data_IF_180319695384
#
_entry.id   IF_180319695384
#
_cell.length_a   1.000
_cell.length_b   1.000
_cell.length_c   1.000
_cell.angle_alpha   90.00
_cell.angle_beta   90.00
_cell.angle_gamma   90.00
#
_symmetry.space_group_name_H-M   'P 1'
#
loop_
_entity.id
_entity.type
_entity.pdbx_description
1 polymer ?
#
# COMPACT_ATOMS: atom_id res chain seq x y z
N UNK A 1 -13.52 11.10 2.89
CA UNK A 1 -12.36 10.76 3.85
C UNK A 1 -12.47 10.42 5.38
N UNK A 2 -13.48 10.82 6.18
CA UNK A 2 -13.27 10.33 7.94
C UNK A 2 -13.88 9.12 7.83
N UNK A 3 -14.95 8.63 7.09
CA UNK A 3 -15.75 7.43 7.03
C UNK A 3 -14.87 6.55 6.53
N UNK A 4 -14.30 6.74 5.53
CA UNK A 4 -13.32 5.67 5.13
C UNK A 4 -12.02 5.72 5.87
N UNK A 5 -11.49 6.56 6.64
CA UNK A 5 -10.00 6.37 7.79
C UNK A 5 -10.97 5.54 8.94
N UNK A 6 -11.62 5.74 9.37
CA UNK A 6 -13.19 5.05 10.65
C UNK A 6 -13.21 3.80 9.98
N UNK A 7 -13.08 3.43 9.09
CA UNK A 7 -13.56 1.90 8.88
C UNK A 7 -12.62 1.37 8.25
N UNK A 8 -11.82 1.73 7.84
CA UNK A 8 -9.81 0.73 7.64
C UNK A 8 -9.48 1.00 8.49
N UNK A 9 -9.33 2.04 9.20
CA UNK A 9 -8.42 1.77 10.79
C UNK A 9 -9.31 0.81 11.98
N UNK A 10 -10.76 0.59 11.59
CA UNK A 10 -11.56 -0.25 12.37
C UNK A 10 -11.34 -1.75 11.98
N UNK A 11 -10.97 -1.99 10.56
CA UNK A 11 -10.53 -3.17 9.96
C UNK A 11 -9.09 -3.43 10.42
N UNK A 12 -8.28 -2.72 10.40
CA UNK A 12 -6.84 -2.91 11.02
C UNK A 12 -7.01 -3.69 12.28
N UNK A 13 -7.37 -2.76 13.45
CA UNK A 13 -7.47 -3.53 14.45
C UNK A 13 -8.26 -4.58 15.15
N UNK A 14 -9.32 -5.02 14.38
CA UNK A 14 -9.88 -5.86 14.38
C UNK A 14 -9.15 -6.81 13.38
N UNK A 15 -8.49 -7.28 12.51
CA UNK A 15 -7.08 -8.33 12.07
C UNK A 15 -5.68 -8.41 13.01
N UNK A 16 -5.43 -7.62 13.07
CA UNK A 16 -4.37 -7.27 14.78
C UNK A 16 -4.57 -5.98 15.24
N UNK A 17 -4.92 -6.40 16.71
CA UNK A 17 -5.47 -5.72 17.29
C UNK A 17 -3.95 -5.02 18.29
N UNK A 18 -3.79 -3.90 18.93
CA UNK A 18 -2.65 -3.76 19.65
C UNK A 18 -1.32 -2.38 18.17
N UNK A 19 -1.32 -3.50 16.82
CA UNK A 19 -0.65 -2.35 15.78
C UNK A 19 -1.04 -1.25 15.66
N UNK A 20 -2.37 -0.49 15.92
CA UNK A 20 -3.31 0.14 15.11
C UNK A 20 -4.08 1.32 17.19
N UNK A 21 -4.00 2.29 16.96
CA UNK A 21 -4.79 2.79 18.38
C UNK A 21 -6.20 2.56 17.66
N UNK A 22 -7.05 1.84 18.82
CA UNK A 22 -8.03 1.36 18.76
C UNK A 22 -9.10 2.68 18.29
N UNK A 23 -9.82 2.97 17.28
CA UNK A 23 -11.13 3.46 16.63
C UNK A 23 -12.44 3.55 17.73
N UNK A 24 -12.94 4.75 17.95
CA UNK A 24 -14.19 5.51 18.97
C UNK A 24 -15.51 5.37 17.96
N UNK A 25 -14.78 6.32 17.41
CA UNK A 25 -16.04 6.72 16.40
C UNK A 25 -15.86 8.08 15.06
N UNK A 26 -16.49 8.16 14.32
CA UNK A 26 -16.33 9.31 13.78
C UNK A 26 -17.70 9.68 13.04
N UNK A 27 -17.59 11.17 12.67
CA UNK A 27 -19.17 11.78 12.33
C UNK A 27 -19.07 13.17 11.87
N UNK A 28 -19.95 14.09 11.32
CA UNK A 28 -20.53 15.28 10.80
C UNK A 28 -20.41 15.88 12.07
N UNK A 29 -19.79 17.10 12.44
CA UNK A 29 -20.08 18.47 13.49
C UNK A 29 -21.62 18.73 13.18
N UNK A 30 -22.29 19.11 14.59
CA UNK A 30 -23.48 19.76 14.01
C UNK A 30 -23.32 21.10 13.71
N UNK A 31 -22.87 21.98 14.17
CA UNK A 31 -22.38 23.04 13.96
C UNK A 31 -21.75 23.67 12.50
N UNK A 32 -21.48 23.02 11.82
CA UNK A 32 -20.55 22.82 10.72
C UNK A 32 -20.63 21.59 9.65
N UNK A 33 -21.51 21.25 8.69
CA UNK A 33 -21.99 20.48 7.95
C UNK A 33 -20.51 20.23 6.63
N UNK A 34 -19.53 21.23 6.79
CA UNK A 34 -18.53 20.95 5.72
C UNK A 34 -16.84 20.54 6.90
N UNK A 35 -17.22 20.14 8.52
CA UNK A 35 -16.77 19.71 9.18
C UNK A 35 -16.57 18.14 9.76
N UNK A 36 -15.62 17.52 9.97
CA UNK A 36 -15.70 15.63 10.42
C UNK A 36 -14.92 15.54 10.73
N UNK A 37 -14.99 14.81 12.00
CA UNK A 37 -14.08 13.88 12.96
C UNK A 37 -13.72 12.69 12.88
N UNK A 38 -12.82 12.15 13.53
CA UNK A 38 -12.63 10.65 13.87
C UNK A 38 -11.78 10.73 14.88
N UNK A 39 -12.64 9.44 15.97
CA UNK A 39 -12.26 9.45 17.13
C UNK A 39 -10.90 7.99 17.93
N UNK A 40 -10.29 8.36 18.25
CA UNK A 40 -9.01 6.61 18.69
C UNK A 40 -8.84 7.46 20.12
N UNK A 41 -9.06 6.09 20.56
CA UNK A 41 -8.37 6.07 21.84
C UNK A 41 -6.42 7.05 21.97
N UNK A 42 -6.04 7.50 23.27
CA UNK A 42 -4.70 8.35 22.46
C UNK A 42 -3.77 7.18 22.65
N UNK A 43 -2.76 7.34 21.93
CA UNK A 43 -1.75 5.79 22.11
C UNK A 43 -0.37 6.91 22.47
N UNK A 44 0.46 6.82 23.32
CA UNK A 44 1.67 7.58 23.01
C UNK A 44 2.48 6.67 22.74
N UNK A 45 3.47 7.42 21.22
CA UNK A 45 3.64 7.25 20.55
C UNK A 45 5.42 8.17 20.26
N UNK A 46 6.25 7.11 20.48
CA UNK A 46 7.63 7.86 19.99
C UNK A 46 7.81 7.58 18.80
N UNK A 47 8.33 8.84 18.22
CA UNK A 47 8.74 8.82 16.80
C UNK A 47 10.17 7.98 16.44
N UNK A 48 10.23 7.31 15.31
CA UNK A 48 10.80 6.20 15.12
C UNK A 48 10.56 5.29 14.29
N UNK A 49 11.51 4.47 13.77
CA UNK A 49 11.20 3.54 13.20
C UNK A 49 10.90 2.02 14.23
N UNK A 50 9.94 1.54 14.09
CA UNK A 50 10.23 0.06 14.63
C UNK A 50 11.12 -1.00 14.60
N UNK A 51 11.20 -1.66 15.76
CA UNK A 51 12.14 -2.79 15.33
C UNK A 51 11.85 -3.50 14.27
N UNK A 52 13.37 -4.00 13.77
CA UNK A 52 13.29 -5.03 12.43
C UNK A 52 12.84 -6.09 12.66
N UNK A 53 12.58 -6.69 13.48
CA UNK A 53 11.93 -7.99 14.13
C UNK A 53 10.84 -8.19 14.07
N UNK A 54 9.97 -7.19 14.83
CA UNK A 54 8.68 -6.88 15.67
C UNK A 54 7.55 -6.51 14.78
N UNK A 55 7.94 -5.06 14.03
CA UNK A 55 6.88 -5.01 12.68
C UNK A 55 6.85 -5.30 11.13
N UNK A 56 7.82 -5.88 10.77
CA UNK A 56 7.46 -6.76 9.34
C UNK A 56 6.71 -7.99 10.17
N UNK A 57 7.12 -8.79 11.18
CA UNK A 57 5.66 -9.88 12.08
C UNK A 57 4.66 -9.15 11.94
N UNK A 58 4.88 -8.33 13.07
CA UNK A 58 3.79 -7.83 13.04
C UNK A 58 2.44 -7.20 12.13
N UNK A 59 3.06 -6.67 11.02
CA UNK A 59 2.42 -6.53 9.74
C UNK A 59 1.67 -7.99 8.99
N UNK A 60 2.96 -9.19 8.85
CA UNK A 60 2.28 -9.90 8.64
C UNK A 60 1.26 -10.72 8.87
N UNK A 61 1.39 -10.48 10.57
CA UNK A 61 -0.03 -11.06 11.29
C UNK A 61 -1.28 -10.42 10.45
N UNK A 62 -1.00 -8.59 10.15
CA UNK A 62 -2.18 -8.22 9.90
C UNK A 62 -2.43 -8.58 8.64
N UNK A 63 -1.90 -9.02 8.04
CA UNK A 63 -2.18 -9.28 6.38
C UNK A 63 -2.67 -10.66 6.48
N UNK A 64 -2.35 -12.18 6.93
CA UNK A 64 -2.44 -13.29 7.76
C UNK A 64 -4.07 -13.10 8.29
N UNK A 65 -4.36 -12.73 9.00
CA UNK A 65 -5.45 -12.35 9.51
C UNK A 65 -6.58 -11.50 9.02
N UNK A 66 -6.15 -10.26 8.06
CA UNK A 66 -6.81 -9.39 7.37
C UNK A 66 -7.46 -10.03 5.90
N UNK A 67 -7.98 -11.30 5.56
CA UNK A 67 -8.72 -11.56 4.24
C UNK A 67 -9.95 -10.86 4.37
N UNK A 68 -9.82 -10.41 2.90
CA UNK A 68 -11.27 -10.13 2.52
C UNK A 68 -12.53 -11.00 2.79
N UNK A 69 -13.11 -10.21 3.51
CA UNK A 69 -15.07 -11.28 3.84
C UNK A 69 -15.28 -11.61 2.25
N UNK A 70 -14.89 -11.17 0.99
CA UNK A 70 -16.01 -11.72 -0.06
C UNK A 70 -14.93 -12.16 -1.15
N UNK A 71 -13.77 -12.13 -0.70
CA UNK A 71 -13.14 -12.83 -1.42
C UNK A 71 -12.34 -11.56 -2.67
N UNK A 72 -12.92 -10.69 -2.70
CA UNK A 72 -12.48 -9.64 -3.96
C UNK A 72 -11.31 -8.60 -3.21
N UNK A 73 -10.45 -8.24 -4.62
CA UNK A 73 -10.16 -6.81 -4.02
C UNK A 73 -10.82 -5.13 -4.06
N UNK A 74 -9.83 -4.33 -3.36
CA UNK A 74 -11.04 -3.08 -3.70
C UNK A 74 -11.36 -3.09 -2.11
N UNK A 75 -12.69 -1.88 -1.96
CA UNK A 75 -12.85 -1.52 -0.37
C UNK A 75 -14.08 -1.40 -0.67
N UNK A 76 -15.33 -1.18 0.59
CA UNK A 76 -16.48 -1.39 0.71
C UNK A 76 -17.19 0.13 1.14
N UNK A 77 -16.50 1.27 0.99
CA UNK A 77 -16.16 2.56 1.41
C UNK A 77 -15.04 3.37 0.54
N UNK A 78 -15.40 4.85 0.31
CA UNK A 78 -14.58 5.06 -0.15
C UNK A 78 -13.53 5.98 0.79
N UNK A 79 -12.02 5.50 0.43
CA UNK A 79 -10.82 6.09 0.89
C UNK A 79 -10.38 6.93 0.21
N UNK A 80 -9.61 7.28 1.35
CA UNK A 80 -8.50 9.21 0.45
C UNK A 80 -7.38 8.52 1.02
N UNK A 81 -6.21 8.96 -0.12
CA UNK A 81 -4.61 8.72 0.42
C UNK A 81 -4.60 10.56 0.32
N UNK A 82 -3.94 11.16 1.47
CA UNK A 82 -4.03 12.36 1.72
C UNK A 82 -5.12 13.35 1.13
N UNK A 83 -5.43 13.56 0.01
CA UNK A 83 -6.09 15.01 -0.49
C UNK A 83 -7.22 13.93 -1.93
N UNK A 84 -6.33 12.43 -2.23
CA UNK A 84 -6.66 11.99 -3.37
C UNK A 84 -7.83 10.83 -3.12
N UNK A 85 -8.97 10.96 -3.75
CA UNK A 85 -9.74 9.83 -3.46
C UNK A 85 -9.25 8.34 -4.19
N UNK A 86 -8.97 6.99 -3.75
CA UNK A 86 -8.49 6.25 -3.65
C UNK A 86 -9.31 5.43 -4.79
N UNK A 87 -9.32 4.54 -6.11
CA UNK A 87 -9.77 3.68 -6.15
C UNK A 87 -10.07 2.20 -5.91
N UNK A 88 -11.24 2.21 -5.16
CA UNK A 88 -11.72 0.95 -4.43
C UNK A 88 -12.42 0.22 -5.38
N UNK A 89 -13.11 0.44 -6.39
CA UNK A 89 -14.31 -0.91 -6.92
C UNK A 89 -14.21 -2.39 -6.73
N UNK A 90 -14.88 -2.89 -6.31
CA UNK A 90 -14.87 -4.39 -6.25
C UNK A 90 -14.36 -4.84 -7.54
N UNK A 91 -13.54 -5.97 -7.40
CA UNK A 91 -12.39 -7.21 -8.81
C UNK A 91 -12.39 -8.26 -8.24
N UNK A 92 -12.29 -9.26 -9.48
CA UNK A 92 -11.74 -11.01 -8.67
C UNK A 92 -10.63 -11.30 -8.62
N UNK A 93 -9.94 -10.20 -9.87
CA UNK A 93 -8.00 -10.11 -10.18
C UNK A 93 -7.66 -8.64 -9.56
N UNK A 94 -6.15 -9.48 -9.30
CA UNK A 94 -5.79 -8.38 -8.74
C UNK A 94 -5.15 -7.80 -9.46
N UNK A 95 -4.61 -8.39 -11.06
CA UNK A 95 -4.44 -7.79 -12.22
C UNK A 95 -5.65 -6.25 -13.19
N UNK A 96 -6.60 -6.89 -12.66
CA UNK A 96 -7.45 -5.93 -12.79
C UNK A 96 -7.64 -4.39 -12.02
N UNK A 97 -8.14 -5.09 -11.03
CA UNK A 97 -8.03 -3.97 -9.89
C UNK A 97 -6.68 -2.89 -9.69
N UNK A 98 -5.84 -3.67 -9.68
CA UNK A 98 -4.05 -2.69 -10.02
C UNK A 98 -4.02 -2.01 -11.07
N UNK A 99 -4.84 -2.76 -12.21
CA UNK A 99 -4.68 -1.49 -13.23
C UNK A 99 -5.56 -0.42 -13.20
N UNK A 100 -6.65 -0.86 -12.59
CA UNK A 100 -7.97 0.53 -12.82
C UNK A 100 -7.29 1.75 -11.45
N UNK A 101 -6.91 0.91 -10.41
CA UNK A 101 -6.15 1.98 -9.55
C UNK A 101 -4.95 2.29 -9.75
N UNK A 102 -3.84 1.96 -10.82
CA UNK A 102 -3.34 2.99 -11.54
C UNK A 102 -3.99 3.82 -12.70
N UNK A 103 -4.76 3.69 -13.15
CA UNK A 103 -4.71 4.66 -13.97
C UNK A 103 -5.88 5.89 -13.94
N UNK A 104 -6.62 5.11 -12.53
CA UNK A 104 -7.27 6.34 -11.73
C UNK A 104 -6.07 7.51 -11.34
N UNK A 105 -5.00 7.01 -10.72
CA UNK A 105 -3.72 7.85 -10.16
C UNK A 105 -3.33 8.43 -11.14
N UNK A 106 -3.05 8.49 -12.35
CA UNK A 106 -2.28 8.81 -13.69
C UNK A 106 -3.22 10.21 -14.37
N UNK A 107 -4.95 9.41 -14.26
CA UNK A 107 -5.68 10.54 -14.46
C UNK A 107 -5.76 11.58 -13.84
N UNK A 108 -5.38 11.30 -11.97
CA UNK A 108 -5.03 12.41 -11.39
C UNK A 108 -3.84 13.24 -11.25
N UNK A 109 -2.74 12.57 -11.43
CA UNK A 109 -1.37 13.40 -12.00
C UNK A 109 -2.01 13.79 -13.31
N UNK A 110 -2.31 13.53 -14.58
CA UNK A 110 -2.41 14.76 -15.51
C UNK A 110 -3.40 15.52 -15.66
N UNK A 111 -4.27 15.66 -14.34
CA UNK A 111 -4.89 16.54 -14.25
C UNK A 111 -4.50 17.83 -13.76
N UNK A 112 -3.38 17.37 -12.48
CA UNK A 112 -3.04 18.12 -11.89
C UNK A 112 -1.34 18.87 -12.28
N UNK A 113 -1.19 18.34 -13.63
CA UNK A 113 -0.34 19.09 -14.55
C UNK A 113 -0.62 19.99 -15.37
N UNK A 114 0.13 21.40 -15.20
CA UNK A 114 -0.41 22.29 -16.10
C UNK A 114 -0.22 22.14 -17.84
N UNK A 115 0.70 21.27 -18.34
CA UNK A 115 1.04 21.25 -19.70
C UNK A 115 1.11 19.43 -19.59
N UNK A 116 0.39 18.95 -20.98
CA UNK A 116 1.22 17.23 -21.30
C UNK A 116 2.68 16.79 -21.39
N UNK A 117 2.40 15.88 -20.59
CA UNK A 117 4.04 15.38 -20.26
C UNK A 117 4.16 14.28 -21.73
N UNK A 118 4.96 14.03 -22.46
CA UNK A 118 4.50 12.88 -23.71
C UNK A 118 6.04 11.70 -23.32
N UNK A 119 6.76 11.93 -22.32
CA UNK A 119 7.01 10.83 -21.68
C UNK A 119 6.28 9.94 -20.54
N UNK A 120 5.77 11.17 -19.98
CA UNK A 120 4.10 10.39 -18.98
C UNK A 120 3.42 9.82 -19.61
N UNK A 121 3.16 9.92 -21.04
CA UNK A 121 2.17 9.03 -21.78
C UNK A 121 3.17 7.78 -22.56
N UNK A 122 4.37 7.67 -22.69
CA UNK A 122 5.30 6.92 -23.01
C UNK A 122 5.40 5.76 -22.12
N UNK A 123 5.52 6.07 -20.50
CA UNK A 123 5.79 5.57 -19.49
C UNK A 123 4.33 5.16 -18.69
N UNK A 124 3.43 5.53 -19.06
CA UNK A 124 1.97 5.09 -18.49
C UNK A 124 2.15 3.87 -19.55
N UNK A 125 1.90 4.31 -20.83
CA UNK A 125 1.65 3.05 -21.98
C UNK A 125 2.73 1.83 -21.55
N UNK A 126 3.73 1.85 -21.19
CA UNK A 126 4.16 0.67 -21.29
C UNK A 126 4.22 0.11 -19.80
N UNK A 127 3.79 1.13 -19.14
CA UNK A 127 3.07 0.39 -17.35
C UNK A 127 2.21 -0.92 -18.00
N UNK A 128 0.86 -0.17 -18.67
CA UNK A 128 0.31 -0.78 -19.04
C UNK A 128 -0.10 -1.94 -20.00
N UNK A 129 0.67 -1.83 -21.03
CA UNK A 129 1.00 -2.73 -21.99
C UNK A 129 2.48 -3.62 -21.60
N UNK A 130 2.95 -3.49 -20.66
CA UNK A 130 4.56 -4.16 -20.72
C UNK A 130 4.43 -5.00 -19.08
N UNK A 131 4.21 -4.04 -17.91
CA UNK A 131 4.93 -4.06 -16.81
C UNK A 131 3.82 -4.86 -16.01
N UNK A 132 2.76 -4.44 -15.83
CA UNK A 132 1.45 -4.88 -15.68
C UNK A 132 1.09 -6.69 -15.33
N UNK A 133 1.11 -6.66 -17.19
CA UNK A 133 1.10 -8.13 -17.58
C UNK A 133 2.07 -9.04 -17.55
N UNK A 134 3.24 -8.28 -17.31
CA UNK A 134 4.65 -9.05 -16.93
C UNK A 134 5.00 -9.53 -15.52
N UNK A 135 4.50 -8.90 -14.62
CA UNK A 135 5.36 -8.74 -13.08
C UNK A 135 3.71 -9.55 -12.31
N UNK A 136 2.41 -8.70 -12.87
CA UNK A 136 0.93 -8.93 -11.89
C UNK A 136 0.13 -9.95 -12.49
N UNK A 137 0.12 -10.23 -13.81
CA UNK A 137 -1.06 -11.30 -14.09
C UNK A 137 -0.30 -12.67 -13.60
N UNK A 138 1.20 -12.99 -13.75
CA UNK A 138 1.70 -14.01 -13.21
C UNK A 138 1.11 -14.45 -11.51
N UNK A 139 0.85 -13.69 -10.97
CA UNK A 139 0.56 -13.45 -9.63
C UNK A 139 -0.81 -14.84 -9.59
N UNK A 140 -1.65 -14.85 -10.21
CA UNK A 140 -3.15 -15.46 -10.20
C UNK A 140 -3.27 -16.06 -11.68
N UNK A 141 -2.38 -16.57 -12.75
CA UNK A 141 -1.87 -17.12 -14.02
C UNK A 141 -0.90 -18.80 -14.02
N UNK A 142 -1.22 -19.74 -14.63
CA UNK A 142 -0.46 -20.70 -14.81
C UNK A 142 -0.24 -21.54 -13.28
N UNK A 143 -1.72 -21.56 -12.36
CA UNK A 143 -1.97 -22.66 -11.41
C UNK A 143 -1.65 -21.72 -10.24
N UNK A 144 -0.96 -20.71 -10.19
CA UNK A 144 -0.94 -19.67 -9.29
C UNK A 144 -2.04 -18.80 -8.93
N UNK A 145 -2.10 -18.73 -6.89
CA UNK A 145 -3.02 -18.25 -7.03
C UNK A 145 -2.51 -16.73 -5.61
N UNK A 146 -3.32 -15.63 -5.61
CA UNK A 146 -2.73 -14.77 -4.39
C UNK A 146 -4.24 -14.59 -4.06
N UNK A 147 -4.73 -13.85 -2.46
CA UNK A 147 -5.18 -13.26 -1.95
C UNK A 147 -5.44 -12.17 -1.64
N UNK A 148 -6.67 -11.69 -1.35
CA UNK A 148 -6.82 -9.72 -1.28
C UNK A 148 -6.55 -9.93 0.14
N UNK A 149 -5.54 -9.28 0.73
CA UNK A 149 -5.28 -8.92 1.92
C UNK A 149 -5.83 -7.15 2.37
N UNK A 150 -6.12 -7.26 3.59
CA UNK A 150 -6.52 -6.09 4.22
C UNK A 150 -5.18 -5.17 4.38
N UNK A 151 -5.15 -4.17 3.72
CA UNK A 151 -4.23 -3.29 3.18
C UNK A 151 -3.75 -1.76 4.16
N UNK A 152 -2.77 -1.47 4.78
CA UNK A 152 -2.74 -0.06 5.47
C UNK A 152 -2.26 0.81 3.93
N UNK A 153 -2.17 0.78 3.29
CA UNK A 153 -1.29 0.92 1.67
C UNK A 153 -0.86 2.47 1.84
N UNK A 154 -0.54 2.41 3.10
CA UNK A 154 0.46 3.72 3.27
C UNK A 154 1.54 4.11 4.54
N UNK A 155 2.11 2.84 4.45
CA UNK A 155 3.33 1.83 5.58
C UNK A 155 4.76 2.91 4.63
N UNK A 156 5.04 4.17 4.37
CA UNK A 156 6.56 4.98 4.80
C UNK A 156 7.04 4.67 6.49
N UNK A 157 7.94 5.18 6.72
CA UNK A 157 8.59 5.38 8.41
C UNK A 157 7.97 6.47 8.82
N UNK A 158 7.30 7.51 7.93
CA UNK A 158 6.29 8.72 9.05
C UNK A 158 5.45 8.10 9.49
N UNK A 159 4.56 6.63 8.79
CA UNK A 159 3.35 6.51 9.67
C UNK A 159 3.69 5.33 10.44
N UNK A 160 4.39 5.21 11.14
CA UNK A 160 4.69 4.06 12.23
C UNK A 160 6.09 5.07 13.47
N UNK A 161 5.46 4.00 14.00
CA UNK A 161 6.07 4.22 15.57
C UNK A 161 6.15 3.64 16.74
N UNK A 162 6.72 3.76 18.15
CA UNK A 162 6.87 2.72 18.83
C UNK A 162 6.17 3.21 19.87
N UNK A 163 5.66 2.14 20.67
CA UNK A 163 5.01 2.45 21.94
C UNK A 163 5.91 2.10 23.14
N UNK A 164 5.99 3.75 23.61
CA UNK A 164 7.24 3.42 24.74
C UNK A 164 7.29 2.59 25.87
N UNK A 165 6.31 2.04 26.23
CA UNK A 165 6.33 1.06 27.29
C UNK A 165 6.66 -0.62 27.32
N UNK A 166 6.14 -0.52 25.68
CA UNK A 166 6.02 -2.34 25.36
C UNK A 166 6.99 -2.42 24.38
N UNK A 167 7.90 -1.37 23.48
CA UNK A 167 8.68 -1.55 22.42
C UNK A 167 7.69 -2.28 21.44
N UNK A 168 6.08 -2.34 21.58
CA UNK A 168 5.88 -2.78 19.82
C UNK A 168 5.44 -1.80 18.77
N UNK A 169 5.47 -1.89 17.92
CA UNK A 169 5.14 -1.24 16.79
C UNK A 169 3.63 -1.08 16.49
N UNK A 170 3.63 0.69 16.37
CA UNK A 170 1.87 0.68 16.37
C UNK A 170 2.12 1.82 14.68
N UNK A 171 1.18 1.32 13.56
CA UNK A 171 0.81 2.02 12.71
C UNK A 171 0.00 2.82 12.89
N UNK A 172 -0.39 3.72 11.29
CA UNK A 172 -1.64 5.06 11.77
C UNK A 172 -1.11 5.46 10.29
N UNK A 173 -2.43 6.60 9.96
CA UNK A 173 -2.76 7.07 8.91
C UNK A 173 -2.96 6.18 7.54
N UNK A 174 -3.66 5.00 7.52
CA UNK A 174 -4.25 4.26 6.71
C UNK A 174 -4.83 4.97 5.72
N UNK A 175 -4.76 4.49 4.39
CA UNK A 175 -5.56 4.37 3.28
C UNK A 175 -6.19 3.17 2.86
N UNK A 176 -6.93 2.11 3.74
CA UNK A 176 -7.05 0.90 3.30
C UNK A 176 -7.78 0.35 2.38
N UNK A 177 -7.69 -0.52 1.70
CA UNK A 177 -7.95 -1.66 0.50
C UNK A 177 -7.73 -2.75 1.13
N UNK A 178 -8.20 -4.11 0.40
CA UNK A 178 -8.04 -5.25 0.02
C UNK A 178 -7.08 -5.53 -1.39
N UNK A 179 -5.73 -5.83 -0.89
CA UNK A 179 -5.14 -5.63 -2.25
C UNK A 179 -3.94 -7.12 -1.90
N UNK A 180 -3.10 -7.48 -2.91
CA UNK A 180 -1.85 -8.33 -2.66
C UNK A 180 -0.95 -7.48 -1.22
N UNK A 181 -0.70 -8.45 -0.26
CA UNK A 181 0.11 -8.18 0.58
C UNK A 181 1.56 -7.39 0.53
N UNK A 182 2.02 -7.80 -0.59
CA UNK A 182 3.11 -7.07 -1.21
C UNK A 182 3.30 -5.59 -1.52
N UNK A 183 2.14 -5.38 -1.84
CA UNK A 183 2.46 -3.83 -2.36
C UNK A 183 2.38 -2.95 -0.94
N UNK A 184 2.09 -3.47 0.71
CA UNK A 184 2.61 -2.99 1.69
C UNK A 184 3.85 -2.61 1.87
N UNK A 185 4.42 -3.56 1.44
CA UNK A 185 6.41 -3.21 1.14
C UNK A 185 7.10 -2.66 0.27
N UNK A 186 6.36 -1.73 -0.67
CA UNK A 186 6.76 -1.09 -1.44
C UNK A 186 7.49 -0.44 -1.10
N UNK A 187 6.75 0.77 -0.08
CA UNK A 187 7.74 2.22 0.69
C UNK A 187 8.85 1.91 1.39
N UNK A 188 9.08 0.62 1.98
CA UNK A 188 10.35 0.18 2.28
C UNK A 188 11.66 -0.06 1.49
N UNK A 189 11.31 -0.48 0.22
CA UNK A 189 12.21 -0.28 -0.86
C UNK A 189 13.06 1.01 -1.22
N UNK A 190 12.08 2.06 -1.16
CA UNK A 190 12.38 3.25 -1.05
C UNK A 190 13.29 4.10 -0.78
N UNK A 191 14.60 4.37 -1.13
CA UNK A 191 16.02 5.04 -0.10
C UNK A 191 15.86 5.91 0.61
N UNK A 192 14.97 6.30 0.66
CA UNK A 192 14.62 7.84 1.49
C UNK A 192 14.16 7.74 2.64
N UNK A 193 13.24 6.60 2.61
CA UNK A 193 12.64 5.54 3.61
C UNK A 193 13.72 4.73 4.34
N UNK A 194 13.80 5.15 6.14
CA UNK A 194 14.47 4.40 7.05
C UNK A 194 14.41 2.75 7.19
N UNK A 195 13.01 2.27 6.35
CA UNK A 195 12.93 0.87 6.33
C UNK A 195 14.15 0.14 5.04
N UNK A 196 13.72 -1.28 5.01
CA UNK A 196 14.79 -1.76 4.09
C UNK A 196 14.10 -2.75 3.91
N UNK A 197 15.31 -3.46 2.92
CA UNK A 197 15.59 -5.25 2.58
C UNK A 197 15.46 -6.17 3.50
N UNK A 198 16.40 -5.47 5.06
CA UNK A 198 16.25 -6.56 6.02
C UNK A 198 14.31 -6.79 6.83
N UNK A 199 13.85 -5.70 6.56
CA UNK A 199 12.37 -5.50 6.58
C UNK A 199 11.57 -6.54 6.22
N UNK A 200 11.93 -6.47 4.59
CA UNK A 200 11.39 -7.35 3.85
C UNK A 200 11.55 -8.54 4.25
N UNK A 201 12.73 -9.17 4.17
CA UNK A 201 13.25 -10.12 4.62
C UNK A 201 12.52 -10.97 5.88
N UNK A 202 12.48 -10.27 6.37
CA UNK A 202 12.04 -10.21 8.17
C UNK A 202 10.54 -10.71 7.80
N UNK A 203 9.82 -10.29 7.10
CA UNK A 203 8.56 -10.20 6.52
C UNK A 203 7.71 -11.55 6.25
N UNK A 204 9.02 -11.53 4.99
CA UNK A 204 8.65 -13.06 4.53
C UNK A 204 9.26 -14.46 5.08
N UNK A 205 9.76 -14.46 6.25
CA UNK A 205 9.68 -15.33 7.62
C UNK A 205 8.60 -15.84 7.84
N UNK A 206 7.72 -14.81 8.01
CA UNK A 206 6.06 -15.18 8.53
C UNK A 206 5.07 -15.27 7.42
N UNK A 207 5.38 -14.56 6.13
CA UNK A 207 4.56 -14.51 4.97
C UNK A 207 5.40 -15.23 4.16
N UNK A 208 5.44 -16.36 3.19
CA UNK A 208 5.83 -16.40 2.14
C UNK A 208 5.61 -15.07 0.89
N UNK A 209 6.86 -14.78 0.03
CA UNK A 209 7.28 -14.47 -1.31
C UNK A 209 6.25 -15.27 -1.76
N UNK A 210 5.25 -14.14 -2.89
CA UNK A 210 4.34 -15.02 -4.23
C UNK A 210 5.08 -15.18 -5.00
N UNK A 211 4.66 -16.77 -5.85
CA UNK A 211 5.49 -16.98 -6.98
C UNK A 211 4.87 -16.02 -8.00
N UNK A 212 5.95 -15.98 -9.38
CA UNK A 212 6.88 -16.54 -9.11
C UNK A 212 8.04 -15.41 -8.90
N UNK A 213 8.65 -15.91 -7.31
CA UNK A 213 9.54 -15.50 -6.84
C UNK A 213 11.07 -14.72 -7.37
N UNK A 214 11.45 -15.40 -8.39
CA UNK A 214 12.01 -14.62 -9.31
C UNK A 214 11.98 -12.93 -10.08
N UNK A 215 10.57 -13.00 -10.02
CA UNK A 215 9.94 -11.35 -10.17
C UNK A 215 9.49 -10.95 -8.86
N UNK A 216 9.81 -11.07 -7.43
CA UNK A 216 9.27 -10.36 -6.38
C UNK A 216 9.58 -8.63 -6.09
N UNK A 217 11.37 -8.73 -7.14
CA UNK A 217 11.71 -7.08 -6.67
C UNK A 217 11.01 -6.38 -7.80
N UNK A 218 10.40 -7.05 -8.84
CA UNK A 218 9.59 -5.89 -9.63
C UNK A 218 8.51 -5.96 -9.54
N UNK A 219 7.52 -7.06 -8.76
CA UNK A 219 6.65 -6.96 -8.20
C UNK A 219 6.11 -5.75 -6.69
N UNK A 220 7.73 -5.71 -5.72
CA UNK A 220 7.75 -4.57 -4.89
C UNK A 220 7.66 -3.74 -5.43
N UNK A 221 7.84 -3.52 -6.53
CA UNK A 221 8.24 -1.98 -7.12
C UNK A 221 6.95 -1.25 -7.49
N UNK A 222 5.58 -1.53 -7.24
CA UNK A 222 4.31 -1.39 -7.85
C UNK A 222 4.45 0.42 -7.68
N UNK A 223 5.01 0.78 -6.42
CA UNK A 223 5.07 2.32 -5.92
C UNK A 223 5.88 3.07 -6.05
N UNK A 224 7.62 2.89 -6.58
CA UNK A 224 8.49 3.76 -6.35
C UNK A 224 9.77 3.23 -7.26
N UNK A 225 9.06 3.27 -8.32
CA UNK A 225 10.10 2.98 -9.56
C UNK A 225 11.71 3.14 -9.66
N UNK A 226 12.28 3.61 -8.72
CA UNK A 226 14.03 3.68 -8.36
C UNK A 226 14.56 2.93 -8.86
N UNK A 227 13.70 1.54 -7.96
CA UNK A 227 15.02 0.50 -8.16
C UNK A 227 14.56 -0.44 -9.64
N UNK A 228 13.31 -0.02 -10.45
CA UNK A 228 13.06 -0.57 -11.45
C UNK A 228 13.71 -1.07 -12.84
N UNK A 229 14.78 0.53 -12.98
CA UNK A 229 15.67 0.75 -13.86
C UNK A 229 17.02 -0.10 -13.63
N UNK A 230 17.36 -0.27 -12.25
CA UNK A 230 18.22 -1.23 -12.00
C UNK A 230 17.94 -2.95 -12.33
N UNK A 231 16.88 -3.59 -11.87
CA UNK A 231 16.59 -4.91 -11.92
C UNK A 231 16.05 -4.57 -13.09
N UNK A 232 16.06 -4.15 -14.14
CA UNK A 232 15.30 -4.20 -15.98
C UNK A 232 17.10 -4.45 -16.60
N UNK A 233 17.57 -3.59 -16.04
CA UNK A 233 18.88 -3.39 -16.34
C UNK A 233 19.94 -4.38 -16.32
N UNK A 234 19.57 -4.91 -14.94
CA UNK A 234 20.39 -6.54 -14.82
C UNK A 234 20.07 -7.29 -15.51
N UNK A 235 18.87 -7.41 -16.01
CA UNK A 235 18.43 -8.56 -17.13
C UNK A 235 18.03 -8.45 -18.50
N UNK A 236 18.75 -7.14 -18.85
CA UNK A 236 18.89 -6.96 -20.54
C UNK A 236 17.35 -6.47 -21.01
N UNK A 237 16.46 -5.92 -20.26
CA UNK A 237 15.30 -5.64 -19.76
C UNK A 237 15.48 -4.17 -20.20
N UNK A 238 15.04 -3.63 -21.58
CA UNK A 238 14.99 -2.20 -21.55
C UNK A 238 13.39 -1.12 -21.48
N UNK A 239 13.91 -0.54 -20.22
CA UNK A 239 12.73 0.25 -19.18
C UNK A 239 13.54 1.63 -18.68
N UNK A 240 13.06 2.41 -18.95
CA UNK A 240 13.22 4.09 -18.59
C UNK A 240 12.10 4.77 -17.38
N UNK A 241 12.62 5.74 -16.77
CA UNK A 241 12.54 5.52 -15.12
C UNK A 241 11.34 6.62 -15.29
N UNK A 242 10.20 6.54 -14.39
CA UNK A 242 9.83 7.94 -13.64
C UNK A 242 10.47 8.50 -12.51
N UNK A 243 10.97 9.80 -12.83
CA UNK A 243 11.90 10.37 -12.09
C UNK A 243 10.46 11.78 -12.58
N UNK A 244 9.88 12.28 -11.38
CA UNK A 244 8.85 13.38 -11.30
C UNK A 244 9.47 13.34 -9.57
N UNK A 245 9.90 14.26 -9.30
CA UNK A 245 10.44 14.97 -7.75
C UNK A 245 8.99 15.88 -7.81
N UNK A 246 8.30 15.19 -6.33
CA UNK A 246 7.69 16.04 -6.24
C UNK A 246 8.55 16.99 -4.96
N UNK A 247 8.36 18.29 -5.38
CA UNK A 247 8.80 19.52 -4.45
C UNK A 247 7.57 20.15 -3.91
#
# INVERSE_FOLDING_TARGET
MMRGAFVGSNAIYKACPDIFPKPIGWGQYESDPKAYFVLFNFVDIVAGVPDMHAYPRRLAEMHIQGIAPDGKYGFHVEVMCAFLPIYVEKHESWEEFYTKYMQHLFIAEKRAQSEPSTEMERLTRSLFDRIIPRLIRPLETGGREIKPRLLHSNLWDGNAGVHPETEEPSIFDPSCFYGHNEFDLGPWRCPRHKTGKPYIEEYHKSFAKSAPEEDHEGQLDQRYPETYEEWATSRGETICPMKGTIA
#
